data_IF_880183787142
#
_entry.id   IF_880183787142
#
_cell.length_a   1.000
_cell.length_b   1.000
_cell.length_c   1.000
_cell.angle_alpha   90.00
_cell.angle_beta   90.00
_cell.angle_gamma   90.00
#
_symmetry.space_group_name_H-M   'P 1'
#
loop_
_entity.id
_entity.type
_entity.pdbx_description
1 polymer ?
#
# COMPACT_ATOMS: atom_id res chain seq x y z
N UNK A 1 33.71 -12.32 83.58
CA UNK A 1 32.48 -12.38 82.92
C UNK A 1 32.01 -11.57 81.76
N UNK A 2 32.63 -10.39 81.83
CA UNK A 2 32.05 -9.14 80.91
C UNK A 2 32.94 -9.22 79.72
N UNK A 3 34.19 -9.81 79.25
CA UNK A 3 34.39 -10.05 78.05
C UNK A 3 34.18 -11.49 77.51
N UNK A 4 33.48 -11.91 78.14
CA UNK A 4 32.89 -13.28 76.95
C UNK A 4 31.17 -12.05 76.78
N UNK A 5 30.26 -11.26 77.33
CA UNK A 5 29.36 -10.87 77.27
C UNK A 5 29.94 -10.13 75.95
N UNK A 6 30.64 -9.21 76.18
CA UNK A 6 31.33 -8.40 74.61
C UNK A 6 31.50 -9.26 73.90
N UNK A 7 32.00 -9.90 73.83
CA UNK A 7 32.66 -11.23 72.39
C UNK A 7 30.97 -11.48 72.01
N UNK A 8 30.13 -12.34 72.34
CA UNK A 8 28.85 -12.88 71.77
C UNK A 8 28.14 -11.48 71.37
N UNK A 9 28.07 -10.28 72.01
CA UNK A 9 27.49 -9.02 71.86
C UNK A 9 28.64 -9.21 70.45
N UNK A 10 29.50 -9.00 70.18
CA UNK A 10 30.08 -8.52 69.01
C UNK A 10 29.64 -9.47 67.66
N UNK A 11 29.71 -10.30 68.06
CA UNK A 11 29.52 -11.90 67.01
C UNK A 11 27.91 -11.64 66.43
N UNK A 12 27.07 -11.21 67.43
CA UNK A 12 25.36 -10.47 67.07
C UNK A 12 25.51 -9.80 66.04
N UNK A 13 26.67 -8.43 66.48
CA UNK A 13 26.63 -7.61 65.55
C UNK A 13 27.02 -7.53 64.43
N UNK A 14 28.25 -8.17 64.24
CA UNK A 14 28.82 -8.90 62.88
C UNK A 14 27.92 -9.74 62.37
N UNK A 15 26.94 -10.88 62.52
CA UNK A 15 25.83 -11.48 62.15
C UNK A 15 25.09 -10.83 61.98
N UNK A 16 24.38 -9.71 62.26
CA UNK A 16 23.43 -8.85 61.99
C UNK A 16 23.64 -7.63 60.73
N UNK A 17 25.29 -7.05 60.58
CA UNK A 17 25.88 -6.54 60.05
C UNK A 17 26.01 -7.11 58.45
N UNK A 18 26.46 -8.41 58.47
CA UNK A 18 26.81 -9.67 57.61
C UNK A 18 25.24 -9.56 56.87
N UNK A 19 23.92 -9.52 57.95
CA UNK A 19 22.63 -10.11 56.89
C UNK A 19 22.29 -8.83 56.50
N UNK A 20 22.71 -7.80 56.70
CA UNK A 20 22.24 -6.55 56.54
C UNK A 20 23.24 -5.96 54.47
N UNK A 21 24.71 -6.25 54.56
CA UNK A 21 25.00 -6.45 53.66
C UNK A 21 24.59 -7.33 52.73
N UNK A 22 24.33 -8.51 53.00
CA UNK A 22 23.72 -9.21 52.23
C UNK A 22 22.14 -9.10 51.47
N UNK A 23 21.11 -8.37 52.41
CA UNK A 23 20.28 -7.77 51.98
C UNK A 23 20.35 -6.71 50.88
N UNK A 24 21.57 -6.00 51.05
CA UNK A 24 21.33 -5.05 50.32
C UNK A 24 22.01 -5.06 49.09
N UNK A 25 22.96 -6.02 49.35
CA UNK A 25 23.29 -6.52 46.99
C UNK A 25 22.17 -7.43 46.90
N UNK A 26 21.62 -8.08 47.34
CA UNK A 26 20.49 -8.97 46.84
C UNK A 26 19.31 -7.39 46.25
N UNK A 27 18.85 -6.68 47.30
CA UNK A 27 17.97 -5.73 46.22
C UNK A 27 18.73 -4.96 45.12
N UNK A 28 20.28 -4.53 45.26
CA UNK A 28 21.03 -3.64 44.20
C UNK A 28 20.65 -4.66 43.01
N UNK A 29 21.17 -5.90 43.13
CA UNK A 29 21.05 -7.04 42.30
C UNK A 29 19.54 -7.45 41.35
N UNK A 30 18.34 -7.31 42.11
CA UNK A 30 17.44 -7.24 41.70
C UNK A 30 16.88 -6.00 40.90
N UNK A 31 17.23 -4.69 41.61
CA UNK A 31 17.18 -3.95 40.56
C UNK A 31 18.07 -3.44 39.28
N UNK A 32 19.03 -3.77 39.32
CA UNK A 32 19.94 -3.76 38.44
C UNK A 32 19.48 -4.48 37.35
N UNK A 33 18.69 -5.84 37.51
CA UNK A 33 18.59 -6.90 36.48
C UNK A 33 17.19 -6.10 35.86
N UNK A 34 16.33 -5.57 36.81
CA UNK A 34 14.82 -5.13 36.49
C UNK A 34 15.40 -3.55 35.78
N UNK A 35 16.35 -2.71 35.69
CA UNK A 35 16.52 -1.84 34.99
C UNK A 35 17.26 -2.80 33.54
N UNK A 36 18.08 -3.55 33.26
CA UNK A 36 18.61 -4.13 32.32
C UNK A 36 17.50 -4.77 31.36
N UNK A 37 16.55 -5.59 32.12
CA UNK A 37 15.19 -5.97 31.46
C UNK A 37 14.62 -4.49 30.77
N UNK A 38 14.22 -3.22 31.27
CA UNK A 38 13.45 -2.48 31.44
C UNK A 38 14.20 -1.60 29.91
N UNK A 39 15.90 -1.63 30.18
CA UNK A 39 16.20 -0.93 28.91
C UNK A 39 16.43 -1.98 27.64
N UNK A 40 16.52 -3.48 27.42
CA UNK A 40 16.22 -4.27 26.89
C UNK A 40 14.91 -4.14 25.99
N UNK A 41 13.97 -4.00 26.50
CA UNK A 41 12.63 -3.86 26.21
C UNK A 41 12.31 -2.72 25.07
N UNK A 42 12.69 -1.75 25.96
CA UNK A 42 12.76 -0.04 25.39
C UNK A 42 13.78 0.10 23.87
N UNK A 43 14.64 -0.73 24.13
CA UNK A 43 15.75 -0.57 22.64
C UNK A 43 14.67 -1.55 21.61
N UNK A 44 14.26 -2.78 22.25
CA UNK A 44 13.38 -3.38 21.27
C UNK A 44 12.28 -2.69 20.74
N UNK A 45 11.21 -2.18 21.29
CA UNK A 45 10.63 -1.31 20.96
C UNK A 45 11.04 0.13 19.85
N UNK A 46 11.88 0.59 20.44
CA UNK A 46 12.73 1.62 19.46
C UNK A 46 12.94 0.91 17.83
N UNK A 47 13.39 -0.31 18.26
CA UNK A 47 13.80 -1.16 16.56
C UNK A 47 12.60 -1.22 16.06
N UNK A 48 11.34 -2.01 17.21
CA UNK A 48 10.09 -2.31 16.44
C UNK A 48 9.93 -0.77 15.48
N UNK A 49 9.79 0.35 16.25
CA UNK A 49 8.88 1.52 15.90
C UNK A 49 10.10 2.01 14.50
N UNK A 50 11.41 1.87 14.70
CA UNK A 50 12.02 2.29 13.56
C UNK A 50 11.76 1.45 12.60
N UNK A 51 11.57 0.11 12.70
CA UNK A 51 11.29 -0.81 11.30
C UNK A 51 9.74 -0.05 10.43
N UNK A 52 9.18 -0.24 11.69
CA UNK A 52 7.69 -0.05 11.53
C UNK A 52 7.34 1.66 10.49
N UNK A 53 8.63 2.31 11.00
CA UNK A 53 8.32 3.63 10.11
C UNK A 53 8.83 3.68 8.68
N UNK A 54 10.28 3.23 9.03
CA UNK A 54 10.41 2.81 7.72
C UNK A 54 9.65 1.71 6.18
N UNK A 55 9.12 0.79 6.92
CA UNK A 55 8.25 -0.11 6.04
C UNK A 55 6.67 1.34 5.47
N UNK A 56 6.29 2.13 6.67
CA UNK A 56 5.65 2.93 6.29
C UNK A 56 5.75 4.15 5.11
N UNK A 57 6.83 4.57 5.59
CA UNK A 57 7.53 5.05 4.29
C UNK A 57 7.83 4.42 2.66
N UNK A 58 8.40 2.99 3.07
CA UNK A 58 8.27 2.39 1.76
C UNK A 58 7.23 2.60 1.22
N UNK A 59 6.23 1.98 2.01
CA UNK A 59 4.89 2.32 1.03
C UNK A 59 4.28 3.14 0.56
N UNK A 60 4.10 4.44 1.63
CA UNK A 60 3.63 5.92 1.14
C UNK A 60 4.57 5.99 -0.11
N UNK A 61 5.62 5.84 -0.56
CA UNK A 61 6.96 5.80 -1.33
C UNK A 61 6.16 5.00 -3.35
N UNK A 62 5.45 4.20 -2.62
CA UNK A 62 5.17 2.63 -3.61
C UNK A 62 3.80 3.79 -4.32
N UNK A 63 2.84 3.75 -3.09
CA UNK A 63 1.62 4.46 -3.31
C UNK A 63 1.87 5.98 -4.36
N UNK A 64 2.98 7.20 -3.69
CA UNK A 64 3.08 7.90 -4.54
C UNK A 64 3.53 7.18 -5.91
N UNK A 65 3.86 6.81 -6.03
CA UNK A 65 4.67 6.29 -7.37
C UNK A 65 3.87 5.93 -8.33
N UNK A 66 3.19 5.06 -7.66
CA UNK A 66 1.86 4.33 -8.76
C UNK A 66 0.77 5.69 -9.15
N UNK A 67 0.46 6.54 -8.19
CA UNK A 67 -0.35 7.45 -8.39
C UNK A 67 0.01 8.09 -9.25
N UNK A 68 1.14 9.16 -8.90
CA UNK A 68 2.03 9.78 -10.13
C UNK A 68 1.90 8.71 -11.45
N UNK A 69 2.45 7.14 -11.79
CA UNK A 69 2.21 6.73 -12.83
C UNK A 69 0.80 6.76 -13.57
N UNK A 70 0.33 6.19 -12.57
CA UNK A 70 -1.59 6.21 -13.54
C UNK A 70 -1.74 7.70 -14.12
N UNK A 71 -1.45 9.00 -13.16
CA UNK A 71 -1.78 10.30 -14.01
C UNK A 71 -1.22 10.57 -15.26
N UNK A 72 0.14 9.88 -15.39
CA UNK A 72 1.07 9.92 -16.67
C UNK A 72 0.41 8.86 -17.56
N UNK A 73 -0.22 7.90 -17.36
CA UNK A 73 -0.54 7.17 -18.04
C UNK A 73 -1.73 7.18 -18.96
N UNK A 74 -2.85 7.85 -17.53
CA UNK A 74 -3.78 8.87 -18.38
C UNK A 74 -3.92 10.10 -18.99
N UNK A 75 -2.97 11.10 -18.76
CA UNK A 75 -2.73 12.10 -19.82
C UNK A 75 -2.17 11.26 -21.78
N UNK A 76 -1.86 10.43 -21.27
CA UNK A 76 -1.08 9.55 -22.52
C UNK A 76 -2.14 8.91 -23.42
N UNK A 77 -3.56 8.80 -22.30
CA UNK A 77 -4.79 8.27 -23.13
C UNK A 77 -5.48 6.73 -22.22
N UNK A 78 -5.05 6.66 -21.52
CA UNK A 78 -4.87 5.66 -20.69
C UNK A 78 -4.94 4.15 -21.49
N UNK A 79 -4.03 3.68 -21.87
CA UNK A 79 -3.75 2.63 -22.84
C UNK A 79 -1.90 2.28 -23.30
N UNK A 80 -1.48 2.33 -22.60
CA UNK A 80 -0.26 2.22 -22.55
C UNK A 80 0.52 1.06 -21.94
N UNK A 81 1.64 0.30 -23.39
CA UNK A 81 1.64 -1.36 -22.32
C UNK A 81 2.98 -1.20 -21.21
N UNK A 82 2.57 -2.41 -20.09
CA UNK A 82 3.31 -2.13 -19.15
C UNK A 82 5.00 -1.92 -19.47
N UNK A 83 5.46 -2.85 -20.65
CA UNK A 83 6.86 -2.52 -21.05
C UNK A 83 7.62 -1.01 -21.17
N UNK A 84 6.45 -0.09 -20.87
CA UNK A 84 6.94 1.37 -20.90
C UNK A 84 7.09 1.73 -19.69
N UNK A 85 6.23 1.39 -18.85
CA UNK A 85 6.34 1.86 -17.57
C UNK A 85 7.50 2.40 -16.65
N UNK A 86 8.74 1.97 -17.05
CA UNK A 86 10.17 1.92 -16.74
C UNK A 86 10.72 3.09 -17.40
N UNK A 87 10.24 3.31 -18.40
CA UNK A 87 10.79 5.18 -18.99
C UNK A 87 9.81 5.99 -18.59
N UNK A 88 8.88 5.85 -18.24
CA UNK A 88 8.11 7.20 -17.49
C UNK A 88 8.17 7.06 -16.33
N UNK A 89 9.49 8.98 -16.23
CA UNK A 89 10.01 9.30 -15.00
C UNK A 89 8.99 9.85 -14.38
N UNK A 90 8.71 9.46 -12.71
CA UNK A 90 7.62 9.53 -12.34
C UNK A 90 8.48 10.38 -10.98
N UNK A 91 9.64 10.98 -10.98
CA UNK A 91 9.92 11.85 -10.09
C UNK A 91 9.92 13.25 -10.89
N UNK A 92 9.90 13.95 -12.16
CA UNK A 92 9.67 14.79 -12.27
C UNK A 92 8.03 15.40 -12.38
N UNK A 93 7.03 14.20 -12.13
CA UNK A 93 5.61 14.88 -11.68
C UNK A 93 5.71 15.22 -9.96
N UNK A 94 5.16 16.75 -9.92
CA UNK A 94 5.08 17.06 -8.39
C UNK A 94 3.53 17.24 -7.72
N UNK A 95 3.96 16.97 -6.71
CA UNK A 95 2.62 16.10 -5.71
C UNK A 95 2.82 17.66 -5.02
N UNK A 96 1.42 18.13 -4.18
CA UNK A 96 1.41 19.09 -3.58
C UNK A 96 1.34 18.27 -2.54
N UNK A 97 2.50 19.44 -1.36
CA UNK A 97 2.61 18.80 -0.08
C UNK A 97 0.63 19.00 0.74
N UNK A 98 0.38 20.02 0.07
CA UNK A 98 -0.37 19.96 1.09
C UNK A 98 -1.76 19.73 0.92
N UNK A 99 -2.37 19.20 0.01
CA UNK A 99 -3.06 18.23 -0.54
C UNK A 99 -3.19 16.99 -1.10
N UNK A 100 -1.89 16.53 -1.11
CA UNK A 100 -0.94 15.62 -1.88
C UNK A 100 -1.90 14.65 -3.19
N UNK A 101 -2.51 15.96 -4.08
CA UNK A 101 -2.58 15.86 -5.20
C UNK A 101 -1.78 15.88 -6.15
N UNK A 102 -1.65 14.89 -7.81
CA UNK A 102 -1.10 15.06 -8.08
C UNK A 102 -1.40 16.96 -9.11
N UNK A 103 -0.01 17.18 -9.07
CA UNK A 103 0.27 18.46 -10.47
C UNK A 103 -0.01 18.01 -11.77
N UNK A 104 -1.50 18.17 -12.41
CA UNK A 104 -1.44 17.92 -13.74
C UNK A 104 -0.83 18.84 -14.68
N UNK A 105 -0.48 19.89 -14.24
CA UNK A 105 0.60 20.54 -15.65
C UNK A 105 1.63 20.05 -15.38
N UNK A 106 2.52 19.19 -14.43
CA UNK A 106 3.61 18.75 -14.73
C UNK A 106 3.58 17.24 -14.98
N UNK A 107 2.57 16.90 -15.01
CA UNK A 107 1.88 15.46 -15.64
C UNK A 107 1.95 16.14 -16.58
N UNK A 108 1.27 16.75 -17.71
CA UNK A 108 1.04 17.09 -18.71
C UNK A 108 1.87 17.34 -19.66
N UNK A 109 3.24 18.08 -19.09
CA UNK A 109 4.51 18.08 -20.03
C UNK A 109 5.75 16.83 -20.13
N UNK A 110 5.29 16.00 -18.85
CA UNK A 110 5.46 14.55 -19.06
C UNK A 110 4.90 13.57 -19.96
N UNK A 111 3.93 14.07 -19.72
CA UNK A 111 2.99 12.98 -21.13
C UNK A 111 3.46 13.49 -22.48
N UNK A 112 3.43 14.62 -22.44
CA UNK A 112 4.30 15.63 -24.41
C UNK A 112 5.02 15.15 -24.11
N UNK A 113 6.11 14.95 -23.71
CA UNK A 113 7.69 14.85 -23.71
C UNK A 113 7.76 13.38 -24.08
N UNK A 114 7.10 12.48 -23.69
CA UNK A 114 7.32 11.04 -23.72
C UNK A 114 6.45 10.51 -25.43
N UNK A 115 5.28 11.37 -25.49
CA UNK A 115 4.73 11.50 -27.25
C UNK A 115 5.72 11.87 -28.02
N UNK A 116 6.42 12.85 -27.86
CA UNK A 116 7.54 13.44 -28.69
C UNK A 116 8.58 12.23 -29.10
N UNK A 117 9.21 11.71 -27.89
CA UNK A 117 10.07 10.75 -27.86
C UNK A 117 9.42 9.46 -28.43
N UNK A 118 8.98 8.63 -27.98
CA UNK A 118 8.28 7.57 -28.08
C UNK A 118 6.75 7.72 -28.42
N UNK A 119 6.27 7.83 -29.82
CA UNK A 119 5.06 8.10 -29.85
C UNK A 119 4.41 6.40 -30.05
N UNK A 120 5.38 5.42 -30.50
CA UNK A 120 4.58 3.50 -30.63
C UNK A 120 4.00 3.75 -29.02
N UNK A 121 4.26 4.06 -28.16
CA UNK A 121 3.95 3.89 -26.68
C UNK A 121 2.23 4.49 -26.57
N UNK A 122 1.68 4.78 -27.16
CA UNK A 122 0.21 5.18 -27.46
C UNK A 122 -0.24 4.21 -27.97
N UNK A 123 -0.80 3.40 -27.37
CA UNK A 123 -1.78 2.55 -28.20
C UNK A 123 -2.90 3.49 -28.94
N UNK A 124 -2.95 3.41 -30.57
CA UNK A 124 -4.38 3.90 -30.91
C UNK A 124 -5.42 3.14 -30.79
N UNK A 125 -5.90 3.63 -30.06
CA UNK A 125 -7.53 3.69 -29.78
C UNK A 125 -8.36 3.06 -30.72
N UNK A 126 -8.46 1.91 -31.02
CA UNK A 126 -9.68 1.32 -32.30
C UNK A 126 -11.13 1.84 -32.11
N UNK A 127 -10.96 2.98 -32.21
CA UNK A 127 -12.79 3.33 -31.86
C UNK A 127 -13.09 2.57 -32.73
N UNK A 128 -13.77 1.88 -32.00
CA UNK A 128 -15.24 0.83 -32.75
C UNK A 128 -15.92 2.15 -33.85
N UNK A 129 -16.33 1.63 -35.19
CA UNK A 129 -17.01 2.56 -35.55
C UNK A 129 -18.44 3.18 -34.84
N UNK A 130 -18.91 4.20 -34.96
CA UNK A 130 -20.43 4.64 -34.32
C UNK A 130 -21.37 3.87 -34.82
N UNK A 131 -20.88 3.30 -35.69
CA UNK A 131 -22.49 2.40 -36.73
C UNK A 131 -22.07 0.70 -35.99
N UNK A 132 -21.47 0.62 -35.10
CA UNK A 132 -21.51 -0.57 -34.45
C UNK A 132 -22.82 -1.57 -34.00
N UNK A 133 -23.18 -2.53 -34.09
CA UNK A 133 -24.63 -2.54 -33.35
C UNK A 133 -24.04 -2.34 -31.98
N UNK A 134 -24.31 -1.52 -31.24
CA UNK A 134 -24.88 -1.24 -29.75
C UNK A 134 -25.82 -2.14 -29.14
N UNK A 135 -25.69 -3.54 -28.80
CA UNK A 135 -26.86 -3.97 -28.34
C UNK A 135 -27.39 -3.25 -27.50
N UNK A 136 -28.73 -2.26 -27.19
CA UNK A 136 -29.21 -1.76 -25.93
C UNK A 136 -29.98 -2.69 -25.15
N UNK A 137 -30.04 -3.04 -23.97
CA UNK A 137 -30.30 -3.55 -23.31
C UNK A 137 -29.86 -4.95 -22.63
N UNK A 138 -29.02 -5.36 -24.30
CA UNK A 138 -28.66 -7.49 -23.65
C UNK A 138 -26.91 -7.29 -23.47
N UNK A 139 -26.42 -6.09 -23.56
CA UNK A 139 -24.20 -6.08 -23.91
C UNK A 139 -24.55 -6.12 -25.52
N UNK A 140 -23.16 -5.60 -25.78
CA UNK A 140 -22.49 -6.01 -26.84
C UNK A 140 -23.22 -7.72 -27.72
N UNK A 141 -24.02 -7.14 -28.91
CA UNK A 141 -24.40 -8.72 -29.81
C UNK A 141 -25.48 -9.33 -29.13
N UNK A 142 -26.27 -8.88 -28.38
CA UNK A 142 -27.75 -9.37 -27.99
C UNK A 142 -28.76 -8.71 -28.37
N UNK A 143 -30.49 -9.14 -28.27
CA UNK A 143 -31.26 -8.45 -28.75
C UNK A 143 -32.11 -9.27 -27.66
N UNK A 144 -33.08 -8.59 -27.25
CA UNK A 144 -34.49 -8.69 -26.58
C UNK A 144 -35.64 -9.46 -27.97
N UNK A 145 -36.35 -10.52 -27.21
CA UNK A 145 -37.70 -11.13 -27.96
C UNK A 145 -38.42 -10.47 -28.75
N UNK A 146 -39.12 -9.23 -27.72
CA UNK A 146 -39.75 -8.25 -28.11
C UNK A 146 -38.91 -7.36 -29.41
N UNK A 147 -38.15 -6.95 -29.45
CA UNK A 147 -37.42 -6.19 -30.89
C UNK A 147 -36.97 -7.39 -31.51
N UNK A 148 -36.18 -8.77 -31.67
CA UNK A 148 -36.48 -9.50 -32.48
C UNK A 148 -37.73 -9.39 -33.12
N UNK A 149 -38.84 -9.90 -32.70
CA UNK A 149 -40.18 -9.76 -33.28
C UNK A 149 -40.53 -8.86 -34.42
N UNK A 150 -40.02 -7.37 -34.45
CA UNK A 150 -39.94 -6.53 -34.61
C UNK A 150 -39.03 -5.96 -35.75
N UNK A 151 -38.51 -7.12 -36.07
CA UNK A 151 -37.26 -7.04 -37.40
C UNK A 151 -38.60 -7.31 -38.80
N UNK A 152 -37.77 -6.33 -39.88
CA UNK A 152 -38.72 -6.52 -40.73
C UNK A 152 -38.96 -7.49 -41.63
N UNK A 153 -38.24 -8.72 -41.74
CA UNK A 153 -38.21 -9.42 -42.29
C UNK A 153 -37.77 -10.66 -41.76
N UNK A 154 -38.26 -12.16 -41.98
CA UNK A 154 -37.24 -13.45 -41.87
C UNK A 154 -36.08 -13.96 -41.51
N UNK A 155 -35.50 -13.07 -43.04
CA UNK A 155 -33.83 -12.90 -43.22
C UNK A 155 -33.35 -12.26 -42.12
N UNK A 156 -33.92 -11.30 -41.81
CA UNK A 156 -33.38 -10.18 -40.54
C UNK A 156 -32.88 -10.80 -39.23
N UNK A 157 -34.38 -11.45 -38.78
CA UNK A 157 -34.48 -12.43 -38.32
C UNK A 157 -33.30 -13.59 -37.83
N UNK A 158 -33.54 -14.57 -39.26
CA UNK A 158 -32.18 -15.59 -39.58
C UNK A 158 -30.73 -15.47 -38.63
N UNK A 159 -30.69 -13.58 -39.11
CA UNK A 159 -29.55 -13.77 -38.57
C UNK A 159 -28.79 -13.53 -37.33
N UNK A 160 -29.89 -13.93 -36.37
CA UNK A 160 -29.45 -13.67 -35.02
C UNK A 160 -29.61 -14.80 -34.23
N UNK A 161 -28.42 -15.80 -33.72
CA UNK A 161 -28.75 -16.98 -33.37
C UNK A 161 -29.51 -17.02 -32.10
N UNK A 162 -29.98 -18.29 -31.69
CA UNK A 162 -30.56 -18.37 -30.57
C UNK A 162 -30.28 -17.78 -29.03
N UNK A 163 -29.36 -17.83 -29.06
CA UNK A 163 -28.14 -17.24 -27.70
C UNK A 163 -27.96 -15.79 -28.20
N UNK A 164 -27.94 -15.33 -28.63
CA UNK A 164 -27.89 -13.72 -28.60
C UNK A 164 -29.55 -13.28 -29.02
N UNK A 165 -31.01 -14.08 -28.45
CA UNK A 165 -31.40 -13.55 -28.12
C UNK A 165 -32.17 -13.95 -26.75
N UNK A 166 -32.59 -12.42 -26.16
CA UNK A 166 -33.19 -12.71 -24.33
C UNK A 166 -34.65 -13.33 -24.52
N UNK A 167 -34.69 -14.11 -24.14
CA UNK A 167 -36.04 -15.00 -24.22
C UNK A 167 -37.04 -14.07 -23.01
N UNK A 168 -37.84 -13.90 -23.36
CA UNK A 168 -39.10 -13.58 -22.48
C UNK A 168 -38.67 -12.20 -21.52
N UNK A 169 -38.26 -11.53 -22.39
CA UNK A 169 -38.84 -9.53 -22.39
C UNK A 169 -38.93 -9.05 -23.33
#
# INVERSE_FOLDING_TARGET
ETHRKLLDEKKKLQAQLESFLAKEKEREETDARKRGDYEALLKAREEELARERAQRQELDERITRGMKLTSVIEALGGQVDQKWYKLIDTDEVAVNPETGEIDKMTVARVAESLKKQWPEMVQKVTKFPAQAPQGLNGGPGKITESEWKTLKNSAEMNKWRRDQIIWGQ
#
